data_IF_088497782763
#
_entry.id   IF_088497782763
#
_cell.length_a   1.000
_cell.length_b   1.000
_cell.length_c   1.000
_cell.angle_alpha   90.00
_cell.angle_beta   90.00
_cell.angle_gamma   90.00
#
_symmetry.space_group_name_H-M   'P 1'
#
loop_
_entity.id
_entity.type
_entity.pdbx_description
1 polymer ?
#
# COMPACT_ATOMS: atom_id res chain seq x y z
N UNK A 1 25.07 -16.47 19.09
CA UNK A 1 24.91 -15.82 17.67
C UNK A 1 23.55 -15.27 18.28
N UNK A 2 23.46 -14.22 18.16
CA UNK A 2 22.61 -12.76 18.25
C UNK A 2 21.48 -13.15 17.15
N UNK A 3 19.91 -13.18 17.49
CA UNK A 3 18.94 -13.54 17.30
C UNK A 3 18.71 -12.13 16.54
N UNK A 4 18.67 -12.21 15.31
CA UNK A 4 18.77 -10.75 14.66
C UNK A 4 17.45 -9.88 14.44
N UNK A 5 17.02 -9.13 15.39
CA UNK A 5 15.58 -8.95 15.47
C UNK A 5 15.14 -8.52 14.36
N UNK A 6 13.56 -9.02 13.90
CA UNK A 6 12.31 -8.77 13.04
C UNK A 6 12.73 -7.38 12.94
N UNK A 7 12.67 -6.86 11.53
CA UNK A 7 12.74 -5.23 11.11
C UNK A 7 11.33 -4.85 11.46
N UNK A 8 11.15 -3.99 12.13
CA UNK A 8 9.93 -3.16 11.95
C UNK A 8 9.64 -2.50 10.90
N UNK A 9 8.18 -1.88 10.57
CA UNK A 9 8.06 -1.35 9.34
C UNK A 9 8.73 -0.47 9.24
N UNK A 10 8.92 0.99 9.98
CA UNK A 10 9.68 2.03 9.56
C UNK A 10 11.15 1.72 9.18
N UNK A 11 11.90 0.38 9.60
CA UNK A 11 13.13 0.21 9.78
C UNK A 11 13.41 -0.43 7.99
N UNK A 12 12.18 -0.59 7.95
CA UNK A 12 12.14 -0.90 6.08
C UNK A 12 11.89 0.04 5.11
N UNK A 13 10.97 0.81 5.68
CA UNK A 13 10.37 2.17 4.79
C UNK A 13 8.73 1.76 3.59
N UNK A 14 8.33 2.72 3.24
CA UNK A 14 6.94 2.84 2.21
C UNK A 14 7.44 1.43 1.62
N UNK A 15 8.73 2.23 0.56
CA UNK A 15 8.86 0.99 -0.83
C UNK A 15 9.46 -0.07 -0.25
N UNK A 16 10.14 -0.55 0.75
CA UNK A 16 10.39 -1.42 1.03
C UNK A 16 9.36 -2.53 1.42
N UNK A 17 8.78 -1.92 1.88
CA UNK A 17 7.39 -2.71 2.45
C UNK A 17 6.88 -2.85 1.24
N UNK A 18 6.74 -1.96 -0.02
CA UNK A 18 5.51 -2.42 -0.94
C UNK A 18 6.98 -3.58 -2.23
N UNK A 19 7.73 -3.98 -2.02
CA UNK A 19 8.96 -4.45 -2.96
C UNK A 19 8.54 -6.09 -1.83
N UNK A 20 8.06 -6.39 -0.74
CA UNK A 20 7.99 -7.39 -0.09
C UNK A 20 6.63 -7.89 -0.40
N UNK A 21 5.12 -6.87 -0.63
CA UNK A 21 4.03 -7.52 -0.88
C UNK A 21 4.44 -7.99 -2.61
N UNK A 22 4.94 -6.95 -3.39
CA UNK A 22 5.16 -7.35 -4.71
C UNK A 22 5.79 -8.82 -5.06
N UNK A 23 6.98 -9.30 -3.94
CA UNK A 23 7.55 -10.53 -4.66
C UNK A 23 5.96 -11.96 -2.99
N UNK A 24 5.61 -11.05 -2.09
CA UNK A 24 4.20 -12.21 -1.96
C UNK A 24 3.31 -12.38 -2.50
N UNK A 25 3.40 -11.64 -3.74
CA UNK A 25 1.86 -12.04 -4.78
C UNK A 25 2.59 -11.70 -6.06
N UNK A 26 3.46 -12.53 -6.81
CA UNK A 26 4.12 -12.28 -8.18
C UNK A 26 3.13 -12.43 -8.96
N UNK A 27 1.96 -12.79 -8.90
CA UNK A 27 1.14 -12.60 -10.11
C UNK A 27 0.00 -11.79 -10.00
N UNK A 28 0.05 -10.89 -9.02
CA UNK A 28 -0.73 -9.44 -9.45
C UNK A 28 0.47 -8.40 -9.94
N UNK A 29 0.24 -7.48 -11.24
CA UNK A 29 1.08 -6.63 -11.48
C UNK A 29 0.39 -5.48 -10.10
N UNK A 30 1.40 -4.72 -8.92
CA UNK A 30 1.71 -3.73 -8.47
C UNK A 30 2.20 -2.65 -8.47
N UNK A 31 2.70 -2.62 -9.50
CA UNK A 31 3.30 -1.75 -9.93
C UNK A 31 2.95 -0.33 -10.85
N UNK A 32 1.34 -0.05 -10.74
CA UNK A 32 0.74 1.10 -11.10
C UNK A 32 -0.34 1.47 -10.24
N UNK A 33 -1.18 2.67 -10.46
CA UNK A 33 -2.02 3.16 -9.37
C UNK A 33 -2.71 2.33 -9.05
N UNK A 34 -3.25 1.34 -9.91
CA UNK A 34 -3.68 0.74 -9.48
C UNK A 34 -3.95 -1.36 -9.77
N UNK A 35 -4.63 -2.13 -9.07
CA UNK A 35 -4.17 -3.45 -9.69
C UNK A 35 -5.67 -3.81 -10.51
N UNK A 36 -4.96 -4.08 -11.90
CA UNK A 36 -5.70 -4.64 -12.67
C UNK A 36 -5.93 -6.43 -12.92
N UNK A 37 -7.37 -6.55 -12.32
CA UNK A 37 -7.68 -8.17 -12.61
C UNK A 37 -8.27 -9.07 -13.58
N UNK A 38 -7.99 -9.66 -14.50
CA UNK A 38 -8.51 -10.49 -14.91
C UNK A 38 -9.84 -11.44 -14.43
N UNK A 39 -11.11 -11.78 -14.53
CA UNK A 39 -11.80 -12.54 -13.72
C UNK A 39 -12.74 -13.09 -14.61
N UNK A 40 -13.15 -14.46 -14.83
CA UNK A 40 -12.86 -15.43 -15.74
C UNK A 40 -14.75 -15.39 -16.19
N UNK A 41 -15.67 -14.47 -15.17
CA UNK A 41 -17.00 -14.08 -15.05
C UNK A 41 -16.79 -13.05 -16.14
N UNK A 42 -16.10 -11.78 -16.04
CA UNK A 42 -16.31 -11.18 -16.57
C UNK A 42 -15.40 -10.80 -17.83
N UNK A 43 -16.17 -10.44 -19.03
CA UNK A 43 -15.79 -9.62 -20.53
C UNK A 43 -14.59 -8.31 -20.45
N UNK A 44 -13.87 -8.47 -19.14
CA UNK A 44 -12.63 -7.26 -19.28
C UNK A 44 -12.18 -7.32 -17.89
N UNK A 45 -11.44 -6.28 -17.85
CA UNK A 45 -10.47 -6.28 -16.19
C UNK A 45 -11.28 -4.98 -15.69
N UNK A 46 -11.52 -6.19 -14.01
CA UNK A 46 -11.70 -5.10 -12.98
C UNK A 46 -9.97 -4.24 -12.25
N UNK A 47 -10.48 -2.82 -12.67
CA UNK A 47 -9.62 -2.39 -11.70
C UNK A 47 -9.94 -1.63 -10.26
N UNK A 48 -8.80 -2.05 -9.39
CA UNK A 48 -8.81 -2.35 -7.98
C UNK A 48 -7.74 -0.95 -7.47
N UNK A 49 -8.55 -0.05 -6.59
CA UNK A 49 -7.41 0.86 -6.34
C UNK A 49 -7.88 1.27 -4.44
N UNK A 50 -7.32 1.67 -3.86
CA UNK A 50 -7.38 2.38 -2.77
C UNK A 50 -6.69 3.53 -1.86
N UNK A 51 -7.19 4.27 -1.35
CA UNK A 51 -6.13 5.07 -0.37
C UNK A 51 -7.07 5.58 0.67
N UNK A 52 -6.07 5.95 1.40
CA UNK A 52 -7.09 5.93 2.93
C UNK A 52 -6.32 7.65 3.03
N UNK A 53 -7.15 8.44 4.09
CA UNK A 53 -6.49 9.95 4.29
C UNK A 53 -7.04 9.81 5.84
N UNK A 54 -5.74 10.38 6.61
CA UNK A 54 -5.24 9.87 7.82
C UNK A 54 -5.43 11.46 8.70
N UNK A 55 -6.78 11.77 9.59
CA UNK A 55 -6.49 12.66 10.51
C UNK A 55 -4.89 13.37 10.98
N UNK A 56 -4.32 13.97 11.02
CA UNK A 56 -2.72 14.82 11.33
C UNK A 56 -1.55 14.62 10.53
N UNK A 57 -2.03 14.17 9.19
CA UNK A 57 -1.49 13.73 7.92
C UNK A 57 -1.85 14.46 6.69
N UNK A 58 -3.37 14.06 6.46
CA UNK A 58 -3.86 14.57 5.59
C UNK A 58 -4.28 15.53 5.27
N UNK A 59 -4.72 15.88 6.77
CA UNK A 59 -5.57 16.71 6.99
C UNK A 59 -5.56 17.48 8.61
N UNK A 60 -5.86 19.03 9.16
CA UNK A 60 -5.63 18.94 10.30
C UNK A 60 -5.76 18.17 10.96
N UNK A 61 -5.29 18.31 12.66
CA UNK A 61 -5.77 17.62 13.89
C UNK A 61 -6.71 18.48 14.28
N UNK A 62 -7.06 19.84 14.11
CA UNK A 62 -8.10 20.21 14.45
C UNK A 62 -8.31 21.65 13.82
N UNK A 63 -9.62 21.95 13.55
CA UNK A 63 -10.18 22.87 12.96
C UNK A 63 -9.70 24.51 12.63
N UNK A 64 -9.22 24.46 13.57
CA UNK A 64 -8.32 25.96 14.39
C UNK A 64 -7.16 26.62 12.92
N UNK A 65 -6.78 25.40 12.36
CA UNK A 65 -5.81 25.51 11.75
C UNK A 65 -5.88 26.10 9.83
N UNK A 66 -7.70 25.65 9.85
CA UNK A 66 -7.84 25.96 8.26
C UNK A 66 -8.47 27.89 8.15
N UNK A 67 -7.44 28.57 8.46
CA UNK A 67 -7.32 30.09 8.32
C UNK A 67 -6.80 30.33 7.36
#
# INVERSE_FOLDING_TARGET
MSESATPLAWDVGEFGLIDRIRQRFPNIDLTDDCAALALDCLRGQLLLTTDTTVRGVHFPDSAENMR
#
